data_IF_935619473864
#
_entry.id   IF_935619473864
#
_cell.length_a   1.000
_cell.length_b   1.000
_cell.length_c   1.000
_cell.angle_alpha   90.00
_cell.angle_beta   90.00
_cell.angle_gamma   90.00
#
_symmetry.space_group_name_H-M   'P 1'
#
loop_
_entity.id
_entity.type
_entity.pdbx_description
1 polymer ?
#
# COMPACT_ATOMS: atom_id res chain seq x y z
N UNK A 1 -10.11 7.77 5.43
CA UNK A 1 -9.20 7.17 5.94
C UNK A 1 -8.99 5.79 5.44
N UNK A 2 -10.61 5.27 6.28
CA UNK A 2 -10.74 3.54 5.64
C UNK A 2 -10.74 3.47 4.24
N UNK A 3 -11.32 4.13 3.67
CA UNK A 3 -11.49 4.23 2.49
C UNK A 3 -10.46 4.28 1.00
N UNK A 4 -9.00 5.22 1.32
CA UNK A 4 -8.04 5.54 1.25
C UNK A 4 -7.16 4.17 1.13
N UNK A 5 -7.39 3.60 2.37
CA UNK A 5 -6.82 2.08 2.01
C UNK A 5 -7.29 1.29 2.07
N UNK A 6 -8.47 1.30 1.51
CA UNK A 6 -9.61 0.54 0.49
C UNK A 6 -9.01 0.00 -1.11
N UNK A 7 -8.52 1.53 -1.26
CA UNK A 7 -8.38 2.20 -2.76
C UNK A 7 -7.07 1.46 -2.87
N UNK A 8 -6.32 1.68 -1.86
CA UNK A 8 -4.58 1.24 -2.13
C UNK A 8 -4.64 -0.17 -2.41
N UNK A 9 -5.13 -0.92 -1.37
CA UNK A 9 -5.05 -1.95 -1.35
C UNK A 9 -5.91 -2.70 -2.44
N UNK A 10 -6.43 -2.33 -3.55
CA UNK A 10 -7.65 -2.49 -4.73
C UNK A 10 -6.38 -2.55 -5.88
N UNK A 11 -5.73 -1.30 -5.55
CA UNK A 11 -4.97 -0.86 -6.92
C UNK A 11 -3.44 -1.91 -6.68
N UNK A 12 -2.85 -2.06 -5.17
CA UNK A 12 -2.08 -3.22 -5.28
C UNK A 12 -2.69 -4.58 -5.93
N UNK A 13 -3.51 -4.95 -5.82
CA UNK A 13 -3.84 -6.43 -6.23
C UNK A 13 -3.69 -5.58 -7.97
N UNK A 14 -4.44 -4.68 -8.38
CA UNK A 14 -4.42 -4.77 -10.26
C UNK A 14 -3.38 -5.06 -10.54
N UNK A 15 -1.99 -4.28 -9.83
CA UNK A 15 -1.10 -4.34 -10.23
C UNK A 15 -0.38 -5.62 -10.23
N UNK A 16 -0.31 -6.22 -9.11
CA UNK A 16 -0.32 -8.01 -9.18
C UNK A 16 -1.00 -8.29 -9.82
N UNK A 17 -1.79 -8.49 -10.78
CA UNK A 17 -2.42 -8.88 -11.56
C UNK A 17 -2.09 -8.54 -13.29
N UNK A 18 -1.76 -6.81 -13.27
CA UNK A 18 -1.13 -7.04 -14.33
C UNK A 18 0.62 -7.53 -14.72
N UNK A 19 1.19 -7.99 -13.57
CA UNK A 19 2.50 -8.21 -13.30
C UNK A 19 2.58 -9.50 -14.64
N UNK A 20 1.87 -10.36 -14.33
CA UNK A 20 1.76 -11.93 -15.26
C UNK A 20 1.71 -11.58 -16.65
N UNK A 21 1.15 -10.25 -16.78
CA UNK A 21 1.00 -10.46 -18.23
C UNK A 21 1.74 -9.20 -18.86
N UNK A 22 2.48 -8.61 -18.28
CA UNK A 22 3.64 -7.60 -19.08
C UNK A 22 4.96 -8.06 -19.40
N UNK A 23 5.14 -7.46 -20.09
CA UNK A 23 6.79 -7.60 -20.66
C UNK A 23 7.93 -6.74 -19.89
N UNK A 24 9.27 -7.33 -19.57
CA UNK A 24 10.19 -7.38 -18.59
C UNK A 24 10.50 -5.70 -18.35
N UNK A 25 10.61 -4.75 -19.56
CA UNK A 25 11.06 -3.47 -19.78
C UNK A 25 9.92 -2.85 -18.56
N UNK A 26 8.61 -3.36 -18.84
CA UNK A 26 7.46 -2.40 -17.82
C UNK A 26 6.92 -2.54 -16.72
N UNK A 27 7.61 -4.24 -16.12
CA UNK A 27 7.67 -5.15 -14.59
C UNK A 27 8.45 -3.98 -13.86
N UNK A 28 9.52 -3.37 -14.17
CA UNK A 28 10.78 -2.55 -13.51
C UNK A 28 9.76 -1.40 -13.01
N UNK A 29 8.64 -0.89 -14.04
CA UNK A 29 8.07 0.39 -13.39
C UNK A 29 7.01 0.00 -12.65
N UNK A 30 6.34 -0.70 -12.94
CA UNK A 30 5.32 -1.56 -11.87
C UNK A 30 5.83 -1.75 -10.58
N UNK A 31 6.97 -2.63 -11.00
CA UNK A 31 7.63 -3.09 -9.18
C UNK A 31 7.64 -1.42 -8.40
N UNK A 32 8.32 -0.59 -8.69
CA UNK A 32 8.26 0.65 -7.70
C UNK A 32 7.15 1.21 -7.21
N UNK A 33 6.10 1.32 -8.40
CA UNK A 33 4.60 1.57 -8.25
C UNK A 33 3.93 0.83 -7.12
N UNK A 34 4.48 -0.75 -7.20
CA UNK A 34 3.74 -1.47 -6.16
C UNK A 34 4.75 -1.35 -4.44
N UNK A 35 5.09 -1.09 -4.63
CA UNK A 35 6.57 -0.94 -3.83
C UNK A 35 6.12 0.88 -2.98
N UNK A 36 5.70 1.76 -4.00
CA UNK A 36 5.20 3.14 -3.27
C UNK A 36 3.72 2.91 -2.71
N UNK A 37 2.71 1.91 -3.30
CA UNK A 37 1.78 1.71 -2.48
C UNK A 37 1.59 0.78 -1.05
N UNK A 38 2.92 -0.35 -1.11
CA UNK A 38 3.00 -0.51 0.20
C UNK A 38 3.29 -0.09 1.50
N UNK A 39 4.23 0.91 1.10
CA UNK A 39 5.21 2.23 1.74
C UNK A 39 3.67 3.31 2.10
N UNK A 40 3.05 3.62 1.27
CA UNK A 40 1.58 4.33 1.75
C UNK A 40 0.86 3.59 2.61
N UNK A 41 0.69 2.09 2.81
CA UNK A 41 0.10 1.02 3.43
C UNK A 41 0.63 1.31 4.72
N UNK A 42 2.22 0.87 4.93
CA UNK A 42 2.56 0.84 6.04
C UNK A 42 2.55 1.93 7.05
N UNK A 43 2.65 3.07 6.64
CA UNK A 43 2.22 4.45 7.11
C UNK A 43 1.06 4.63 7.81
N UNK A 44 -0.16 4.71 6.95
CA UNK A 44 -1.18 4.58 7.06
C UNK A 44 -1.64 3.43 8.66
N UNK A 45 -1.28 2.82 8.97
CA UNK A 45 -1.09 0.93 9.84
C UNK A 45 -0.29 1.79 10.72
N UNK A 46 0.81 2.40 10.23
CA UNK A 46 2.00 3.69 12.08
C UNK A 46 1.15 4.34 12.35
N UNK A 47 0.60 5.72 11.72
CA UNK A 47 -0.46 6.48 12.36
C UNK A 47 -1.60 5.82 13.14
N UNK A 48 -2.65 4.57 12.74
CA UNK A 48 -3.73 4.17 13.53
C UNK A 48 -2.75 3.38 15.09
N UNK A 49 -1.38 3.61 14.65
CA UNK A 49 -0.83 2.77 16.21
C UNK A 49 -0.80 3.76 17.26
N UNK A 50 -0.64 5.33 17.02
CA UNK A 50 0.00 6.43 17.84
C UNK A 50 -1.33 6.89 18.11
N UNK A 51 -2.46 6.93 18.42
CA UNK A 51 -3.90 6.95 19.16
C UNK A 51 -4.28 6.13 19.90
N UNK A 52 -3.58 5.89 21.10
CA UNK A 52 -3.94 5.40 22.21
C UNK A 52 -4.09 7.08 23.05
N UNK A 53 -5.19 7.16 23.57
CA UNK A 53 -5.10 8.27 24.93
C UNK A 53 -4.99 7.84 26.13
N UNK A 54 -4.37 7.88 27.08
CA UNK A 54 -4.89 7.30 28.35
C UNK A 54 -4.14 5.87 28.70
N UNK A 55 -3.06 5.61 29.55
CA UNK A 55 -3.32 4.91 30.35
C UNK A 55 -2.38 4.91 31.44
N UNK A 56 -2.36 6.16 32.11
CA UNK A 56 -2.26 6.04 34.06
C UNK A 56 -1.10 5.28 34.63
N UNK A 57 -0.19 6.08 35.05
CA UNK A 57 -0.06 5.78 36.00
C UNK A 57 1.27 7.06 37.02
#
# INVERSE_FOLDING_TARGET
MKDTRRRLERERQRLLDQWAYLPEKERARLLVRIMDIDEHLSMVKSRSRFQLPGRTR
#
